data_IF_439691642791
#
_entry.id   IF_439691642791
#
_cell.length_a   1.000
_cell.length_b   1.000
_cell.length_c   1.000
_cell.angle_alpha   90.00
_cell.angle_beta   90.00
_cell.angle_gamma   90.00
#
_symmetry.space_group_name_H-M   'P 1'
#
loop_
_entity.id
_entity.type
_entity.pdbx_description
1 polymer ?
#
# COMPACT_ATOMS: atom_id res chain seq x y z
N UNK A 1 9.21 14.50 19.82
CA UNK A 1 7.90 14.66 19.28
C UNK A 1 7.18 13.69 18.55
N UNK A 2 6.87 12.43 18.43
CA UNK A 2 6.37 11.44 17.59
C UNK A 2 5.03 12.37 17.14
N UNK A 3 5.26 12.47 15.54
CA UNK A 3 3.91 12.92 15.41
C UNK A 3 3.12 12.06 14.39
N UNK A 4 1.60 12.11 14.08
CA UNK A 4 0.89 11.01 13.40
C UNK A 4 1.66 11.07 12.20
N UNK A 5 2.33 12.48 11.41
CA UNK A 5 2.45 12.25 10.26
C UNK A 5 3.35 10.69 9.70
N UNK A 6 4.80 10.26 11.18
CA UNK A 6 5.17 9.63 10.53
C UNK A 6 4.63 7.94 10.71
N UNK A 7 3.28 8.10 11.28
CA UNK A 7 2.40 6.74 10.90
C UNK A 7 1.48 6.36 10.03
N UNK A 8 1.73 7.89 8.94
CA UNK A 8 1.27 7.85 7.23
C UNK A 8 2.07 6.97 6.75
N UNK A 9 3.32 7.90 6.83
CA UNK A 9 4.10 6.98 6.32
C UNK A 9 4.87 5.66 6.17
N UNK A 10 4.61 5.03 6.98
CA UNK A 10 4.78 3.85 7.61
C UNK A 10 3.04 3.26 6.44
N UNK A 11 2.11 3.68 6.56
CA UNK A 11 1.00 3.26 6.10
C UNK A 11 1.15 3.12 4.25
N UNK A 12 2.00 4.09 4.35
CA UNK A 12 1.79 4.45 2.72
C UNK A 12 3.05 3.56 2.17
N UNK A 13 3.79 3.34 2.84
CA UNK A 13 4.88 2.33 2.48
C UNK A 13 4.33 0.86 2.30
N UNK A 14 3.27 0.90 3.16
CA UNK A 14 2.43 -0.96 3.09
C UNK A 14 1.95 -0.67 2.05
N UNK A 15 1.04 -0.03 2.05
CA UNK A 15 -0.25 0.32 0.68
C UNK A 15 0.68 0.20 -0.89
N UNK A 16 1.87 0.79 -0.87
CA UNK A 16 2.96 0.97 -1.88
C UNK A 16 3.41 -0.79 -2.17
N UNK A 17 3.78 -1.52 -1.00
CA UNK A 17 4.23 -2.79 -0.96
C UNK A 17 3.18 -3.55 -1.50
N UNK A 18 1.69 -3.47 -1.15
CA UNK A 18 0.22 -4.25 -1.64
C UNK A 18 0.48 -3.97 -3.19
N UNK A 19 0.35 -2.48 -3.70
CA UNK A 19 0.24 -1.92 -4.96
C UNK A 19 1.39 -3.08 -5.88
N UNK A 20 2.15 -3.18 -5.26
CA UNK A 20 3.79 -4.39 -6.18
C UNK A 20 3.34 -4.79 -6.22
N UNK A 21 2.84 -5.88 -4.60
CA UNK A 21 2.50 -7.35 -5.11
C UNK A 21 1.43 -7.77 -5.60
N UNK A 22 0.45 -6.93 -5.93
CA UNK A 22 -0.70 -6.98 -6.88
C UNK A 22 -0.23 -6.59 -8.49
N UNK A 23 0.88 -5.84 -8.82
CA UNK A 23 0.86 -5.60 -10.22
C UNK A 23 2.02 -6.38 -10.44
N UNK A 24 3.08 -7.21 -9.55
CA UNK A 24 3.95 -7.78 -10.08
C UNK A 24 5.04 -7.12 -10.63
N UNK A 25 5.11 -5.75 -10.36
CA UNK A 25 6.08 -5.23 -10.43
C UNK A 25 6.49 -3.65 -9.61
N UNK A 26 7.72 -3.92 -9.96
CA UNK A 26 8.53 -2.54 -9.06
C UNK A 26 7.84 -1.36 -8.93
N UNK A 27 7.16 -0.83 -8.06
CA UNK A 27 6.91 0.85 -8.07
C UNK A 27 7.76 1.61 -7.10
N UNK A 28 8.25 2.78 -7.94
CA UNK A 28 9.04 3.63 -7.14
C UNK A 28 7.80 4.43 -5.91
N UNK A 29 8.50 4.39 -5.22
CA UNK A 29 8.45 5.38 -3.94
C UNK A 29 8.55 6.73 -3.72
N UNK A 30 7.83 7.73 -3.66
CA UNK A 30 6.35 7.48 -3.22
C UNK A 30 5.72 7.07 -4.49
N UNK A 31 4.36 6.79 -4.53
CA UNK A 31 3.49 5.95 -5.61
C UNK A 31 2.70 7.26 -6.23
N UNK A 32 2.06 7.55 -7.26
CA UNK A 32 1.01 8.28 -7.22
C UNK A 32 0.01 7.94 -7.32
N UNK A 33 -1.00 8.41 -6.84
CA UNK A 33 -2.26 7.92 -6.43
C UNK A 33 -2.33 7.03 -5.57
N UNK A 34 -1.88 7.49 -4.66
CA UNK A 34 -2.09 6.51 -3.50
C UNK A 34 -3.31 6.88 -2.81
N UNK A 35 -3.74 8.21 -2.31
CA UNK A 35 -5.30 8.54 -2.01
C UNK A 35 -6.32 8.00 -2.21
N UNK A 36 -6.34 7.41 -3.42
CA UNK A 36 -7.23 6.79 -4.50
C UNK A 36 -7.19 4.85 -3.96
N UNK A 37 -5.61 4.88 -3.70
CA UNK A 37 -5.74 3.40 -3.65
C UNK A 37 -6.25 2.50 -2.71
N UNK A 38 -7.32 1.44 -3.07
CA UNK A 38 -7.67 0.65 -1.97
C UNK A 38 -7.21 -0.84 -2.41
N UNK A 39 -6.51 -1.22 -1.29
CA UNK A 39 -5.51 -2.76 -2.01
C UNK A 39 -6.26 -3.70 -1.71
N UNK A 40 -6.55 -5.06 -2.32
CA UNK A 40 -7.59 -5.88 -2.42
C UNK A 40 -7.24 -6.55 -0.90
N UNK A 41 -6.79 -6.83 -0.48
CA UNK A 41 -6.24 -6.64 1.03
C UNK A 41 -7.60 -6.32 2.13
N UNK A 42 -7.83 -5.02 1.70
CA UNK A 42 -8.50 -3.71 2.37
C UNK A 42 -9.97 -3.88 1.64
N UNK A 43 -10.30 -4.56 0.20
CA UNK A 43 -11.83 -5.04 0.52
C UNK A 43 -12.16 -6.37 0.59
N UNK A 44 -11.14 -7.29 1.10
CA UNK A 44 -11.54 -8.46 1.10
C UNK A 44 -11.27 -9.51 0.04
N UNK A 45 -10.95 -8.96 -0.87
CA UNK A 45 -10.37 -10.38 -2.17
C UNK A 45 -8.99 -10.81 -2.13
N UNK A 46 -8.44 -10.19 -1.17
CA UNK A 46 -7.44 -11.21 -1.37
C UNK A 46 -7.13 -12.99 -0.73
N UNK A 47 -6.70 -13.35 -2.00
CA UNK A 47 -6.96 -15.19 -1.11
C UNK A 47 -5.26 -15.56 -1.33
N UNK A 48 -4.41 -15.63 -0.12
CA UNK A 48 -2.91 -15.80 0.05
C UNK A 48 -2.56 -17.70 -0.23
N UNK A 49 -3.70 -18.20 -0.58
CA UNK A 49 -3.78 -19.39 -1.09
C UNK A 49 -4.40 -20.14 -2.22
N UNK A 50 -4.41 -19.41 -2.88
CA UNK A 50 -5.02 -19.48 -4.40
C UNK A 50 -3.46 -19.56 -5.30
#
# INVERSE_FOLDING_TARGET
>A
EENFSDGVAVTELLMTAYMSAEQDKTIQFPPQGLDDFVPAVAKGEWNPNQ
#
